data_IF_710051117064
#
_entry.id   IF_710051117064
#
_cell.length_a   1.000
_cell.length_b   1.000
_cell.length_c   1.000
_cell.angle_alpha   90.00
_cell.angle_beta   90.00
_cell.angle_gamma   90.00
#
_symmetry.space_group_name_H-M   'P 1'
#
loop_
_entity.id
_entity.type
_entity.pdbx_description
1 polymer ?
#
# COMPACT_ATOMS: atom_id res chain seq x y z
N UNK A 1 14.56 -51.62 16.57
CA UNK A 1 14.78 -50.30 16.98
C UNK A 1 14.55 -49.44 15.70
N UNK A 2 13.14 -48.82 16.20
CA UNK A 2 12.19 -47.63 15.37
C UNK A 2 12.87 -46.42 14.78
N UNK A 3 14.02 -45.93 13.62
CA UNK A 3 13.65 -44.48 13.76
C UNK A 3 12.32 -43.90 13.58
N UNK A 4 12.40 -42.96 14.41
CA UNK A 4 11.04 -41.89 14.30
C UNK A 4 11.62 -40.90 13.05
N UNK A 5 10.94 -40.79 12.02
CA UNK A 5 10.95 -40.29 10.80
C UNK A 5 10.23 -38.26 11.63
N UNK A 6 10.91 -37.46 12.13
CA UNK A 6 10.63 -36.12 12.20
C UNK A 6 10.05 -35.49 11.21
N UNK A 7 8.43 -35.65 10.51
CA UNK A 7 8.40 -35.19 9.75
C UNK A 7 8.21 -33.29 9.71
N UNK A 8 9.01 -32.95 9.17
CA UNK A 8 9.25 -30.87 9.87
C UNK A 8 8.86 -30.40 8.04
N UNK A 9 7.49 -30.80 8.06
CA UNK A 9 6.64 -30.09 7.22
C UNK A 9 5.59 -28.97 8.03
N UNK A 10 5.94 -28.25 8.63
CA UNK A 10 5.15 -26.96 9.08
C UNK A 10 5.79 -26.07 8.58
N UNK A 11 5.46 -26.61 7.19
CA UNK A 11 5.47 -24.85 5.82
C UNK A 11 4.43 -24.44 6.36
N UNK A 12 3.96 -23.45 6.93
CA UNK A 12 2.59 -22.53 7.30
C UNK A 12 2.46 -22.21 6.40
N UNK A 13 0.95 -22.50 5.42
CA UNK A 13 0.23 -22.57 4.05
C UNK A 13 0.51 -20.70 4.19
N UNK A 14 0.80 -20.08 3.46
CA UNK A 14 0.56 -19.12 3.00
C UNK A 14 -0.86 -17.72 3.04
N UNK A 15 -0.95 -16.38 4.02
CA UNK A 15 -2.24 -15.96 4.25
C UNK A 15 -2.48 -16.24 2.46
N UNK A 16 -4.38 -15.44 2.59
CA UNK A 16 -5.00 -15.68 1.44
C UNK A 16 -5.24 -13.72 1.07
N UNK A 17 -5.01 -13.37 0.26
CA UNK A 17 -5.29 -12.16 -0.38
C UNK A 17 -6.75 -11.56 -0.16
N UNK A 18 -7.54 -10.93 0.74
CA UNK A 18 -8.65 -10.40 0.66
C UNK A 18 -8.69 -8.54 -0.06
N UNK A 19 -9.46 -9.19 -1.07
CA UNK A 19 -10.07 -7.41 -1.83
C UNK A 19 -11.35 -7.18 -1.11
N UNK A 20 -11.40 -6.00 -0.01
CA UNK A 20 -12.35 -5.87 1.08
C UNK A 20 -12.74 -4.24 -0.37
N UNK A 21 -14.17 -4.04 -0.40
CA UNK A 21 -14.50 -2.71 -0.81
C UNK A 21 -15.01 -2.02 0.31
N UNK A 22 -14.80 -0.57 0.22
CA UNK A 22 -14.87 0.31 1.14
C UNK A 22 -16.23 1.49 0.61
N UNK A 23 -15.94 1.88 -0.45
CA UNK A 23 -16.49 2.68 -1.55
C UNK A 23 -16.60 2.30 -2.81
N UNK A 24 -17.57 3.01 -3.42
CA UNK A 24 -17.90 2.84 -4.92
C UNK A 24 -16.86 2.67 -5.89
N UNK A 25 -15.46 3.46 -5.24
CA UNK A 25 -14.50 3.88 -6.33
C UNK A 25 -13.08 3.73 -5.31
N UNK A 26 -13.36 3.32 -4.41
CA UNK A 26 -12.58 2.71 -3.16
C UNK A 26 -12.82 1.24 -2.49
N UNK A 27 -11.32 0.37 -2.55
CA UNK A 27 -11.06 -1.26 -2.09
C UNK A 27 -10.01 -1.06 -1.80
N UNK A 28 -9.93 -2.19 -0.98
CA UNK A 28 -8.39 -2.27 -0.51
C UNK A 28 -8.56 -4.05 -0.34
N UNK A 29 -6.97 -4.44 -0.55
CA UNK A 29 -6.27 -5.64 -0.03
C UNK A 29 -5.74 -5.64 0.96
N UNK A 30 -6.42 -6.17 1.81
CA UNK A 30 -6.16 -6.80 3.15
C UNK A 30 -4.81 -6.95 4.28
N UNK A 31 -4.27 -6.60 4.63
CA UNK A 31 -2.49 -7.19 5.45
C UNK A 31 -2.48 -8.56 5.33
N UNK A 32 -1.34 -9.32 5.31
CA UNK A 32 -1.34 -10.64 5.26
C UNK A 32 -0.08 -10.45 6.53
N UNK A 33 0.14 -11.69 7.55
CA UNK A 33 1.22 -11.94 8.06
C UNK A 33 2.18 -13.37 7.31
N UNK A 34 1.47 -13.69 6.86
CA UNK A 34 2.46 -14.32 5.89
C UNK A 34 2.58 -14.33 4.33
N UNK A 35 3.21 -13.93 3.88
CA UNK A 35 4.06 -12.96 4.03
C UNK A 35 3.91 -11.61 4.61
N UNK A 36 4.25 -11.42 5.36
CA UNK A 36 4.16 -9.79 5.59
C UNK A 36 3.98 -8.78 4.33
N UNK A 37 2.93 -8.17 4.46
CA UNK A 37 2.33 -7.42 3.62
C UNK A 37 1.38 -6.46 3.91
N UNK A 38 1.42 -5.05 3.85
CA UNK A 38 1.09 -3.85 3.93
C UNK A 38 -0.71 -3.98 3.72
N UNK A 39 -1.29 -2.87 3.88
CA UNK A 39 -2.50 -3.17 3.08
C UNK A 39 -2.42 -1.71 1.93
N UNK A 40 -2.82 -2.28 1.00
CA UNK A 40 -2.98 -1.97 -0.48
C UNK A 40 -4.35 -1.04 -0.84
N UNK A 41 -4.27 0.03 -1.03
CA UNK A 41 -5.48 0.88 -1.31
C UNK A 41 -5.77 1.13 -2.63
N UNK A 42 -7.05 0.83 -3.27
CA UNK A 42 -7.36 0.83 -4.58
C UNK A 42 -8.11 1.76 -4.67
N UNK A 43 -7.95 3.54 -5.81
CA UNK A 43 -8.89 4.10 -5.90
C UNK A 43 -9.33 3.84 -7.29
N UNK A 44 -10.35 3.86 -8.00
CA UNK A 44 -11.02 3.91 -9.03
C UNK A 44 -11.02 5.17 -9.65
N UNK A 45 -9.85 6.53 -10.19
CA UNK A 45 -10.81 7.55 -10.75
C UNK A 45 -11.15 7.28 -12.24
N UNK A 46 -11.58 8.46 -12.92
CA UNK A 46 -11.69 8.75 -14.69
C UNK A 46 -10.84 8.23 -15.32
N UNK A 47 -9.18 9.03 -15.13
CA UNK A 47 -8.71 8.56 -16.19
C UNK A 47 -7.37 7.60 -15.68
N UNK A 48 -7.70 7.48 -14.15
CA UNK A 48 -6.26 6.47 -13.26
C UNK A 48 -6.83 5.91 -12.52
N UNK A 49 -6.05 5.13 -12.45
CA UNK A 49 -5.82 4.24 -10.87
C UNK A 49 -4.79 4.46 -10.10
N UNK A 50 -5.19 4.88 -8.81
CA UNK A 50 -4.59 5.49 -7.85
C UNK A 50 -4.34 4.03 -6.81
N UNK A 51 -2.88 4.01 -6.35
CA UNK A 51 -2.42 3.13 -5.49
C UNK A 51 -2.10 3.70 -4.41
N UNK A 52 -2.20 3.07 -3.55
CA UNK A 52 -1.20 3.72 -1.93
C UNK A 52 -0.76 2.25 -1.48
N UNK A 53 0.44 2.50 -1.29
CA UNK A 53 1.24 1.39 -1.08
C UNK A 53 0.91 -0.53 -2.42
N UNK A 54 1.90 -0.81 -2.45
CA UNK A 54 1.95 -1.99 -3.33
C UNK A 54 2.12 -3.32 -2.01
N UNK A 55 1.82 -3.26 -1.01
CA UNK A 55 2.27 -4.49 -0.47
C UNK A 55 3.75 -5.55 -0.90
N UNK A 56 3.66 -6.53 -0.13
CA UNK A 56 4.56 -7.44 -0.30
C UNK A 56 4.27 -8.89 -0.87
N UNK A 57 2.92 -8.93 -0.59
CA UNK A 57 2.71 -10.14 -0.74
C UNK A 57 2.43 -11.05 -2.75
N UNK A 58 2.90 -11.78 -2.95
CA UNK A 58 2.99 -12.42 -4.25
C UNK A 58 1.69 -12.33 -4.89
N UNK A 59 0.28 -12.74 -4.93
CA UNK A 59 -0.65 -12.78 -5.34
C UNK A 59 -1.24 -10.80 -5.72
N UNK A 60 -0.59 -10.35 -4.89
CA UNK A 60 -0.84 -8.52 -4.97
C UNK A 60 -1.16 -8.27 -6.57
N UNK A 61 0.16 -8.51 -7.21
CA UNK A 61 0.23 -8.09 -8.80
C UNK A 61 -0.74 -8.89 -10.30
N UNK A 62 -1.02 -9.82 -9.71
CA UNK A 62 -1.94 -10.56 -10.13
C UNK A 62 -3.56 -9.73 -10.32
N UNK A 63 -3.70 -9.30 -9.11
CA UNK A 63 -4.91 -8.89 -8.00
C UNK A 63 -5.52 -7.53 -9.08
N UNK A 64 -4.23 -6.47 -9.04
CA UNK A 64 -4.65 -5.60 -9.27
C UNK A 64 -4.27 -5.34 -10.80
N UNK A 65 -3.80 -6.32 -11.12
CA UNK A 65 -4.65 -6.20 -12.99
C UNK A 65 -5.85 -6.34 -13.17
N UNK A 66 -6.20 -7.60 -12.43
CA UNK A 66 -7.76 -7.84 -12.99
C UNK A 66 -8.49 -6.80 -12.24
N UNK A 67 -7.99 -5.34 -11.50
CA UNK A 67 -8.81 -4.25 -10.78
C UNK A 67 -8.55 -3.36 -11.86
N UNK A 68 -7.83 -2.97 -12.87
CA UNK A 68 -8.04 -2.43 -13.95
C UNK A 68 -8.03 -2.92 -15.40
N UNK A 69 -8.69 -3.50 -16.22
CA UNK A 69 -9.34 -4.08 -17.13
C UNK A 69 -9.30 -3.43 -18.29
N UNK A 70 -9.33 -1.86 -17.98
CA UNK A 70 -9.33 -0.91 -19.25
C UNK A 70 -7.92 -0.35 -19.39
N UNK A 71 -7.00 -1.22 -18.49
CA UNK A 71 -5.21 -0.56 -18.62
C UNK A 71 -5.55 0.69 -18.68
N UNK A 72 -6.09 1.33 -17.29
CA UNK A 72 -5.92 2.90 -17.41
C UNK A 72 -4.69 3.26 -16.60
N UNK A 73 -4.15 4.49 -17.06
CA UNK A 73 -3.07 5.24 -16.13
C UNK A 73 -2.99 4.28 -14.55
N UNK A 74 -1.76 4.13 -14.21
CA UNK A 74 -1.32 3.68 -12.86
C UNK A 74 -0.43 4.50 -11.87
N UNK A 75 -1.09 5.31 -11.25
CA UNK A 75 -0.67 6.25 -10.03
C UNK A 75 -0.27 5.52 -8.43
N UNK A 76 1.28 5.06 -8.26
CA UNK A 76 1.03 4.52 -7.31
C UNK A 76 2.12 5.89 -6.35
N UNK A 77 1.39 5.96 -4.92
CA UNK A 77 1.65 6.95 -3.64
C UNK A 77 2.38 5.66 -2.49
N UNK A 78 3.44 5.50 -2.18
CA UNK A 78 4.24 5.15 -0.98
C UNK A 78 4.61 5.83 0.09
N UNK A 79 3.57 5.55 1.00
CA UNK A 79 3.51 5.57 2.29
C UNK A 79 5.21 5.98 2.86
N UNK A 80 5.75 4.84 2.96
CA UNK A 80 7.32 5.13 3.37
C UNK A 80 8.28 3.65 2.86
N UNK A 81 9.20 3.16 3.23
CA UNK A 81 9.96 2.94 2.86
C UNK A 81 10.45 0.91 3.27
N UNK A 82 9.44 0.92 4.36
CA UNK A 82 9.11 -0.82 4.61
C UNK A 82 9.14 -1.18 3.71
N UNK A 83 10.22 -2.73 3.32
CA UNK A 83 9.54 -3.33 2.19
C UNK A 83 8.28 -4.19 2.53
N UNK A 84 7.24 -4.50 3.57
CA UNK A 84 6.01 -4.55 3.21
C UNK A 84 4.96 -3.50 2.74
N UNK A 85 5.37 -3.09 2.30
CA UNK A 85 4.68 -1.53 1.70
C UNK A 85 5.33 -1.47 0.60
N UNK A 86 6.80 -1.48 0.01
CA UNK A 86 6.90 -1.29 -0.96
C UNK A 86 7.19 -2.41 -1.57
N UNK A 87 7.51 -3.60 -1.53
CA UNK A 87 7.80 -5.02 -2.21
C UNK A 87 7.21 -5.29 -3.29
N UNK A 88 6.37 -4.95 -3.64
CA UNK A 88 5.75 -5.33 -5.20
C UNK A 88 6.29 -4.08 -6.07
N UNK A 89 6.54 -3.03 -5.57
CA UNK A 89 6.76 -1.95 -6.69
C UNK A 89 7.23 -2.56 -8.00
N UNK A 90 7.99 -3.10 -7.77
CA UNK A 90 8.55 -3.57 -9.59
C UNK A 90 8.37 -4.80 -10.07
N UNK A 91 7.31 -5.13 -9.61
CA UNK A 91 6.31 -6.13 -9.84
C UNK A 91 5.19 -5.73 -10.20
N UNK A 92 4.77 -4.61 -10.33
CA UNK A 92 3.39 -4.51 -10.95
C UNK A 92 3.51 -3.23 -12.13
N UNK A 93 2.77 -2.82 -12.98
CA UNK A 93 2.59 -2.08 -13.94
C UNK A 93 2.69 -0.59 -13.26
N UNK A 94 3.19 0.53 -13.07
CA UNK A 94 3.06 1.88 -12.63
C UNK A 94 3.53 2.86 -13.84
N UNK A 95 3.15 4.05 -14.18
CA UNK A 95 3.08 4.74 -14.80
C UNK A 95 3.89 6.03 -14.20
N UNK A 96 3.36 6.71 -13.16
CA UNK A 96 4.24 7.92 -11.80
C UNK A 96 4.09 7.36 -10.83
N UNK A 97 4.79 7.55 -9.92
CA UNK A 97 5.30 6.94 -8.63
C UNK A 97 5.70 8.63 -7.50
N UNK A 98 4.55 8.70 -6.41
CA UNK A 98 5.12 9.70 -5.29
C UNK A 98 5.04 8.75 -4.21
N UNK A 99 6.56 10.13 -3.67
CA UNK A 99 6.82 9.06 -2.52
C UNK A 99 7.39 10.69 -1.59
N UNK A 100 7.64 9.92 0.15
CA UNK A 100 9.09 11.09 0.59
C UNK A 100 10.13 10.67 -0.01
N UNK A 101 11.08 11.76 -0.03
CA UNK A 101 12.81 11.81 0.00
C UNK A 101 13.04 10.39 0.38
N UNK A 102 13.12 9.72 1.55
CA UNK A 102 13.46 8.88 2.30
C UNK A 102 13.22 7.12 1.27
N UNK A 103 11.61 7.71 1.08
CA UNK A 103 11.48 6.44 0.46
C UNK A 103 12.19 6.31 -1.09
N UNK A 104 12.38 7.30 -1.94
CA UNK A 104 13.31 7.56 -2.90
C UNK A 104 14.16 7.09 -3.00
N UNK A 105 15.24 7.30 -1.86
CA UNK A 105 16.43 6.30 -1.69
C UNK A 105 16.74 5.27 -2.08
N UNK A 106 15.38 4.51 -1.69
CA UNK A 106 15.09 3.33 -1.45
C UNK A 106 14.47 2.71 -2.98
N UNK A 107 13.91 3.25 -3.92
CA UNK A 107 12.95 3.12 -5.04
C UNK A 107 13.84 3.44 -6.21
N UNK A 108 14.40 4.47 -6.02
CA UNK A 108 15.23 5.60 -7.13
C UNK A 108 14.69 5.63 -8.45
N UNK A 109 13.15 5.98 -7.95
CA UNK A 109 12.30 6.27 -9.28
C UNK A 109 11.09 7.46 -8.85
N UNK A 110 10.59 8.06 -9.42
CA UNK A 110 9.37 8.69 -9.25
C UNK A 110 9.69 10.06 -8.87
N UNK A 111 8.39 10.86 -8.07
CA UNK A 111 7.96 11.94 -7.72
C UNK A 111 8.67 12.57 -6.24
N UNK A 112 9.05 13.25 -5.66
CA UNK A 112 9.60 13.16 -4.41
C UNK A 112 8.58 14.13 -3.77
N UNK A 113 7.29 14.24 -2.97
CA UNK A 113 6.44 14.69 -2.17
C UNK A 113 7.04 15.23 -1.41
N UNK A 114 7.25 16.55 -1.25
CA UNK A 114 8.11 17.63 -0.06
C UNK A 114 6.91 18.85 0.27
N UNK A 115 5.72 18.83 -0.30
CA UNK A 115 4.88 20.04 0.22
C UNK A 115 3.32 19.17 0.19
N UNK A 116 1.98 19.76 -0.46
CA UNK A 116 1.05 19.68 -0.46
C UNK A 116 0.92 19.68 -1.68
N UNK A 117 0.38 18.54 -2.36
CA UNK A 117 0.14 18.29 -3.88
C UNK A 117 -1.32 17.63 -3.70
N UNK A 118 -2.11 18.23 -4.94
CA UNK A 118 -3.52 18.07 -5.46
C UNK A 118 -3.89 17.35 -6.81
N UNK A 119 -4.91 16.73 -6.69
CA UNK A 119 -5.32 16.23 -8.27
C UNK A 119 -6.41 16.05 -8.33
N UNK A 120 -7.32 16.22 -9.23
CA UNK A 120 -8.63 15.94 -9.65
C UNK A 120 -8.52 15.11 -10.90
N UNK A 121 -9.45 13.96 -10.74
CA UNK A 121 -9.74 12.84 -11.36
C UNK A 121 -10.77 12.37 -11.67
N UNK A 122 -11.64 12.85 -12.74
CA UNK A 122 -12.96 13.01 -12.20
C UNK A 122 -13.46 13.91 -11.41
N UNK A 123 -14.28 12.89 -10.62
CA UNK A 123 -15.47 13.74 -9.90
C UNK A 123 -14.48 13.13 -8.32
N UNK A 124 -13.33 12.65 -8.61
CA UNK A 124 -12.49 12.01 -7.17
C UNK A 124 -11.35 13.26 -7.03
N UNK A 125 -11.25 14.09 -5.89
CA UNK A 125 -10.36 14.74 -5.22
C UNK A 125 -9.24 14.01 -4.55
N UNK A 126 -7.87 14.27 -4.75
CA UNK A 126 -6.92 13.34 -4.15
C UNK A 126 -6.04 15.01 -3.60
N UNK A 127 -5.34 14.33 -2.47
CA UNK A 127 -4.50 15.19 -1.93
C UNK A 127 -3.33 13.98 -1.02
N UNK A 128 -2.06 14.96 -1.92
CA UNK A 128 -0.99 14.30 -1.12
C UNK A 128 0.15 14.89 -0.52
N UNK A 129 0.17 14.97 0.78
CA UNK A 129 1.09 15.78 1.34
C UNK A 129 1.90 14.81 2.68
N UNK A 130 2.79 15.32 3.08
CA UNK A 130 4.52 14.99 3.93
C UNK A 130 4.04 14.78 5.62
N UNK A 131 3.50 13.75 5.80
CA UNK A 131 3.03 13.63 7.41
C UNK A 131 4.65 13.09 8.39
N UNK A 132 4.38 13.95 9.15
CA UNK A 132 5.28 13.81 10.49
C UNK A 132 5.12 12.28 11.20
N UNK A 133 6.04 11.75 11.01
CA UNK A 133 5.90 10.57 12.06
C UNK A 133 7.15 9.68 12.46
N UNK A 134 6.96 9.43 13.67
CA UNK A 134 7.70 8.65 14.32
C UNK A 134 7.96 7.26 14.07
N UNK A 135 7.36 6.62 13.24
CA UNK A 135 7.36 5.11 12.72
C UNK A 135 8.65 5.35 11.89
N UNK A 136 8.53 6.32 10.53
CA UNK A 136 9.20 6.72 9.72
C UNK A 136 9.59 7.98 9.11
N UNK A 137 10.58 8.54 8.85
CA UNK A 137 10.96 10.12 8.51
C UNK A 137 10.57 9.54 7.00
N UNK A 138 9.81 11.09 6.16
CA UNK A 138 9.76 11.22 5.34
C UNK A 138 8.33 10.48 4.47
N UNK A 139 7.64 9.93 5.59
CA UNK A 139 6.16 9.47 5.37
C UNK A 139 5.17 10.22 4.09
N UNK A 140 4.23 9.96 3.69
CA UNK A 140 3.51 10.54 2.82
C UNK A 140 1.89 10.30 3.11
N UNK A 141 1.04 11.24 3.13
CA UNK A 141 -0.27 10.49 3.27
C UNK A 141 -1.06 10.92 2.07
N UNK A 142 -2.38 10.26 1.89
CA UNK A 142 -3.00 10.13 0.93
C UNK A 142 -4.46 10.51 1.27
N UNK A 143 -4.96 11.64 0.57
CA UNK A 143 -6.29 12.15 1.05
C UNK A 143 -7.48 11.92 -0.08
N UNK A 144 -8.46 11.28 -0.33
CA UNK A 144 -9.27 11.44 -0.86
C UNK A 144 -10.97 11.57 -0.73
N UNK A 145 -11.32 12.34 -1.53
CA UNK A 145 -12.56 13.11 -1.47
C UNK A 145 -12.94 14.06 -0.14
N UNK A 146 -11.57 14.81 0.18
CA UNK A 146 -11.81 14.98 1.83
C UNK A 146 -12.21 14.01 2.83
N UNK A 147 -12.55 12.65 2.78
CA UNK A 147 -13.55 11.71 3.43
C UNK A 147 -12.67 10.77 3.94
N UNK A 148 -11.66 10.20 2.85
CA UNK A 148 -10.73 9.11 3.43
C UNK A 148 -8.88 9.73 3.48
N UNK A 149 -8.35 9.29 4.70
CA UNK A 149 -6.81 9.43 4.79
C UNK A 149 -6.42 8.57 5.15
N UNK A 150 -5.41 8.21 3.98
CA UNK A 150 -4.74 6.89 4.49
C UNK A 150 -2.93 7.70 5.03
N UNK A 151 -2.95 6.72 6.15
CA UNK A 151 -1.40 7.34 6.67
C UNK A 151 -0.64 6.30 7.11
N UNK A 152 -0.49 4.74 6.20
CA UNK A 152 0.40 3.90 6.25
C UNK A 152 0.47 3.68 7.83
N UNK A 153 1.91 3.51 7.89
CA UNK A 153 2.12 2.99 9.64
C UNK A 153 2.02 4.20 10.24
N UNK A 154 1.90 5.86 9.84
CA UNK A 154 1.89 6.76 10.64
C UNK A 154 1.05 6.79 12.20
N UNK A 155 0.49 6.43 11.95
CA UNK A 155 -0.97 6.30 13.12
C UNK A 155 -0.48 4.84 13.61
N UNK A 156 -0.53 4.16 14.86
CA UNK A 156 -1.05 3.17 15.33
C UNK A 156 -2.31 3.31 16.26
N UNK A 157 -3.68 2.93 16.42
CA UNK A 157 -4.29 2.81 16.95
C UNK A 157 -4.05 2.10 18.22
N UNK A 158 -3.39 3.40 19.60
CA UNK A 158 -3.45 2.90 20.75
C UNK A 158 -4.61 2.25 21.26
N UNK A 159 -4.72 0.85 22.00
CA UNK A 159 -5.41 0.35 22.85
C UNK A 159 -5.90 0.65 23.79
N UNK A 160 -7.25 0.94 24.19
CA UNK A 160 -6.96 1.48 25.45
C UNK A 160 -6.90 0.45 26.66
N UNK A 161 -5.55 0.96 27.48
CA UNK A 161 -5.58 0.20 28.37
C UNK A 161 -3.84 0.00 28.84
N UNK A 162 -2.64 0.69 27.79
CA UNK A 162 -1.76 1.22 28.34
C UNK A 162 -1.19 1.97 28.72
N UNK A 163 -1.42 2.41 30.00
CA UNK A 163 -1.39 3.49 30.80
C UNK A 163 0.10 2.98 31.73
N UNK A 164 1.52 3.01 31.54
CA UNK A 164 2.81 2.70 31.86
C UNK A 164 3.29 4.36 31.70
#
# INVERSE_FOLDING_TARGET
MAVREINYNNSKSMDECRLIKVDNDISYIAPTSNPLSANVVVIQGRESEWIYDVGAHPDIPGLLETLNPDSRKVNVVLSHFHGDHIGNLFKIRYDEVYQGRLTYKHTNTGVIIESDVFFQDGDISLHLFPLPSSHAKGCVAFEVNEKYCFLGDGVYAMEKGDSR
#
